data_IF_550848658372
#
_entry.id   IF_550848658372
#
_cell.length_a   1.000
_cell.length_b   1.000
_cell.length_c   1.000
_cell.angle_alpha   90.00
_cell.angle_beta   90.00
_cell.angle_gamma   90.00
#
_symmetry.space_group_name_H-M   'P 1'
#
loop_
_entity.id
_entity.type
_entity.pdbx_description
1 polymer ?
#
# COMPACT_ATOMS: atom_id res chain seq x y z
N UNK A 1 -33.88 25.15 3.72
CA UNK A 1 -33.94 24.27 2.49
C UNK A 1 -32.55 23.18 3.45
N UNK A 2 -33.06 22.22 4.60
CA UNK A 2 -32.15 21.19 5.50
C UNK A 2 -31.86 20.31 4.33
N UNK A 3 -30.52 20.03 3.94
CA UNK A 3 -30.05 18.79 3.04
C UNK A 3 -29.81 17.94 4.08
N UNK A 4 -30.46 17.07 4.11
CA UNK A 4 -30.74 15.82 5.37
C UNK A 4 -29.75 14.85 4.58
N UNK A 5 -28.84 14.89 3.94
CA UNK A 5 -27.65 14.02 3.39
C UNK A 5 -27.36 13.20 4.82
N UNK A 6 -28.31 12.11 5.38
CA UNK A 6 -28.00 11.31 6.66
C UNK A 6 -26.93 10.75 6.18
N UNK A 7 -25.93 10.21 7.02
CA UNK A 7 -24.33 9.43 6.82
C UNK A 7 -25.71 8.11 5.73
N UNK A 8 -24.52 7.46 5.25
CA UNK A 8 -25.08 6.18 4.75
C UNK A 8 -24.52 5.53 5.41
N UNK A 9 -24.10 5.32 6.78
CA UNK A 9 -23.64 4.92 7.96
C UNK A 9 -23.97 3.56 8.42
N UNK A 10 -24.19 2.64 7.50
CA UNK A 10 -24.58 1.38 6.97
C UNK A 10 -23.21 0.44 7.39
N UNK A 11 -23.39 -0.65 7.66
CA UNK A 11 -22.63 -1.97 7.81
C UNK A 11 -21.14 -1.45 6.51
N UNK A 12 -21.74 -1.03 5.36
CA UNK A 12 -20.70 -0.71 4.18
C UNK A 12 -19.96 0.40 4.69
N UNK A 13 -20.23 1.96 5.48
CA UNK A 13 -19.33 2.59 5.65
C UNK A 13 -18.10 2.38 6.60
N UNK A 14 -18.27 1.36 7.36
CA UNK A 14 -17.30 0.66 8.10
C UNK A 14 -16.65 -0.26 7.50
N UNK A 15 -17.13 -0.39 6.40
CA UNK A 15 -16.15 -1.80 5.60
C UNK A 15 -14.80 -0.66 4.78
N UNK A 16 -15.20 0.54 4.38
CA UNK A 16 -14.75 1.52 3.94
C UNK A 16 -13.62 2.11 4.60
N UNK A 17 -13.90 2.03 5.85
CA UNK A 17 -13.08 2.57 6.70
C UNK A 17 -11.98 1.53 7.15
N UNK A 18 -12.23 0.44 7.57
CA UNK A 18 -11.35 -0.66 7.71
C UNK A 18 -10.92 -0.93 6.55
N UNK A 19 -10.87 -1.18 4.97
CA UNK A 19 -10.47 -1.11 4.07
C UNK A 19 -9.19 -0.30 3.80
N UNK A 20 -9.78 1.13 4.24
CA UNK A 20 -8.83 2.25 3.62
C UNK A 20 -7.95 2.67 4.95
N UNK A 21 -8.35 1.78 5.83
CA UNK A 21 -7.14 1.60 6.84
C UNK A 21 -6.25 0.58 6.62
N UNK A 22 -6.37 -0.81 6.43
CA UNK A 22 -5.76 -1.89 6.24
C UNK A 22 -4.79 -1.11 4.55
N UNK A 23 -5.23 -0.46 3.60
CA UNK A 23 -4.49 0.32 2.66
C UNK A 23 -3.13 1.16 3.01
N UNK A 24 -3.78 1.96 3.99
CA UNK A 24 -2.42 2.62 4.44
C UNK A 24 -1.67 1.15 5.54
N UNK A 25 -2.21 0.86 5.94
CA UNK A 25 -1.08 -0.35 6.77
C UNK A 25 -0.62 -1.34 5.89
N UNK A 26 -0.90 -1.70 4.95
CA UNK A 26 0.03 -2.34 3.70
C UNK A 26 0.92 -1.81 3.46
N UNK A 27 0.45 -0.51 2.63
CA UNK A 27 1.20 0.82 1.71
C UNK A 27 2.11 0.57 2.78
N UNK A 28 2.08 1.38 4.05
CA UNK A 28 3.63 1.79 4.87
C UNK A 28 4.18 0.45 5.35
N UNK A 29 3.66 -0.85 5.74
CA UNK A 29 4.28 -1.69 5.70
C UNK A 29 5.80 -2.07 4.98
N UNK A 30 4.98 -2.17 3.72
CA UNK A 30 5.04 -2.73 2.45
C UNK A 30 6.58 -1.39 1.64
N UNK A 31 6.47 -0.17 1.83
CA UNK A 31 7.26 0.47 1.37
C UNK A 31 8.14 1.37 2.22
N UNK A 32 7.69 1.41 3.75
CA UNK A 32 8.33 2.72 4.19
C UNK A 32 8.81 2.03 5.69
N UNK A 33 8.07 1.51 6.51
CA UNK A 33 8.04 0.57 7.91
C UNK A 33 9.02 -0.90 7.50
N UNK A 34 8.98 -1.39 6.77
CA UNK A 34 9.33 -2.97 6.50
C UNK A 34 11.05 -2.49 6.11
N UNK A 35 11.16 -1.16 5.69
CA UNK A 35 12.85 -1.13 4.80
C UNK A 35 14.24 -1.39 6.16
N UNK A 36 13.26 -0.86 7.63
CA UNK A 36 13.69 -1.33 8.36
C UNK A 36 14.20 -2.40 8.81
N UNK A 37 13.82 -3.71 7.74
CA UNK A 37 13.66 -4.89 8.41
C UNK A 37 14.42 -5.40 7.60
N UNK A 38 14.19 -5.27 5.93
CA UNK A 38 14.63 -5.73 5.08
C UNK A 38 15.74 -5.60 4.26
N UNK A 39 16.36 -3.98 4.74
CA UNK A 39 17.65 -3.82 3.99
C UNK A 39 18.52 -4.04 4.75
N UNK A 40 18.70 -4.42 5.83
CA UNK A 40 19.99 -5.27 7.04
C UNK A 40 19.53 -6.59 6.23
N UNK A 41 18.96 -7.03 5.53
CA UNK A 41 18.61 -8.59 5.24
C UNK A 41 19.17 -8.44 3.93
N UNK A 42 19.11 -7.56 2.96
CA UNK A 42 19.44 -7.59 1.62
C UNK A 42 20.87 -7.33 1.78
N UNK A 43 21.61 -6.24 2.90
CA UNK A 43 23.10 -6.13 3.21
C UNK A 43 23.61 -7.25 3.76
N UNK A 44 23.14 -7.68 4.29
CA UNK A 44 23.53 -9.36 4.63
C UNK A 44 24.03 -10.38 3.70
N UNK A 45 22.79 -10.52 3.31
CA UNK A 45 22.76 -11.61 1.98
C UNK A 45 24.01 -11.35 0.93
N UNK A 46 23.48 -9.98 0.63
CA UNK A 46 24.05 -9.40 -0.89
C UNK A 46 25.35 -8.93 -0.64
N UNK A 47 25.86 -8.16 0.32
CA UNK A 47 26.89 -7.60 0.83
C UNK A 47 26.72 -6.24 -0.16
N UNK A 48 25.53 -5.67 -0.27
CA UNK A 48 25.19 -4.41 -0.78
C UNK A 48 25.37 -3.30 -0.07
N UNK A 49 25.69 -2.13 -0.75
CA UNK A 49 25.59 -1.10 0.11
C UNK A 49 24.69 -0.13 0.33
N UNK A 50 24.21 -0.16 2.00
CA UNK A 50 22.81 0.25 2.39
C UNK A 50 23.00 1.70 1.99
N UNK A 51 23.77 2.46 1.88
CA UNK A 51 23.18 3.87 0.88
C UNK A 51 22.67 3.91 0.10
N UNK A 52 23.19 2.98 -1.09
CA UNK A 52 22.65 2.62 -2.88
C UNK A 52 21.19 2.07 -2.23
N UNK A 53 20.59 1.48 -1.79
CA UNK A 53 19.35 0.68 -1.43
C UNK A 53 18.62 1.91 -0.59
N UNK A 54 18.86 2.86 0.19
CA UNK A 54 18.42 3.94 0.97
C UNK A 54 18.15 4.59 -0.06
N UNK A 55 18.91 5.38 -1.25
CA UNK A 55 18.51 6.45 -2.36
C UNK A 55 17.65 5.80 -3.12
N UNK A 56 17.69 4.37 -3.92
CA UNK A 56 16.89 4.11 -4.95
C UNK A 56 15.25 4.09 -4.20
N UNK A 57 15.02 3.98 -2.56
CA UNK A 57 14.02 4.13 -2.28
C UNK A 57 13.26 5.64 -1.97
N UNK A 58 15.08 6.41 -2.18
CA UNK A 58 14.18 7.83 -2.13
C UNK A 58 13.95 8.67 -3.15
N UNK A 59 13.97 7.92 -4.48
CA UNK A 59 14.09 8.00 -5.83
C UNK A 59 12.72 7.24 -6.32
N UNK A 60 12.22 5.89 -5.58
CA UNK A 60 10.70 5.59 -5.77
C UNK A 60 9.84 6.64 -4.79
N UNK A 61 10.07 7.09 -3.92
CA UNK A 61 9.66 8.01 -3.41
C UNK A 61 9.39 8.99 -4.13
N UNK A 62 10.08 9.92 -4.64
CA UNK A 62 9.72 11.16 -5.75
C UNK A 62 8.86 10.83 -6.83
N UNK A 63 9.54 9.56 -7.55
CA UNK A 63 8.27 9.25 -8.51
C UNK A 63 6.79 8.90 -7.91
N UNK A 64 6.50 8.23 -6.92
CA UNK A 64 5.30 8.53 -6.14
C UNK A 64 4.53 9.03 -5.80
N UNK A 65 5.15 10.45 -5.80
CA UNK A 65 4.62 11.54 -6.19
C UNK A 65 3.88 11.78 -7.73
N UNK A 66 4.65 11.38 -8.20
CA UNK A 66 4.07 11.79 -9.62
C UNK A 66 2.84 10.87 -10.15
N UNK A 67 3.00 9.58 -9.40
CA UNK A 67 2.82 8.54 -9.43
C UNK A 67 1.12 9.38 -8.94
N UNK A 68 1.11 9.68 -8.06
CA UNK A 68 -0.04 10.60 -7.44
C UNK A 68 -0.82 10.71 -8.23
N UNK A 69 -0.65 11.96 -9.02
CA UNK A 69 -1.39 12.78 -10.28
C UNK A 69 -1.49 11.70 -11.21
N UNK A 70 -1.17 10.79 -11.46
CA UNK A 70 -1.63 9.67 -12.22
C UNK A 70 -2.91 9.16 -12.02
N UNK A 71 -2.39 8.37 -10.80
CA UNK A 71 -3.51 7.80 -9.91
C UNK A 71 -4.77 8.46 -10.03
N UNK A 72 -4.27 9.69 -9.37
CA UNK A 72 -5.56 10.51 -9.54
C UNK A 72 -6.55 10.81 -10.37
N UNK A 73 -5.71 11.10 -11.87
CA UNK A 73 -6.57 11.10 -13.09
C UNK A 73 -6.76 9.86 -13.48
N UNK A 74 -6.63 8.96 -13.06
CA UNK A 74 -7.06 7.24 -13.40
C UNK A 74 -8.55 7.13 -12.69
N UNK A 75 -8.31 7.34 -11.53
CA UNK A 75 -9.62 7.40 -10.67
C UNK A 75 -10.56 8.46 -10.97
N UNK A 76 -10.79 9.20 -11.68
CA UNK A 76 -11.78 10.36 -12.07
C UNK A 76 -12.45 9.38 -13.39
N UNK A 77 -11.25 9.21 -14.49
CA UNK A 77 -11.43 7.86 -15.69
C UNK A 77 -11.94 6.97 -15.44
N UNK A 78 -11.65 6.48 -14.87
CA UNK A 78 -11.83 4.55 -14.59
C UNK A 78 -12.60 4.32 -13.45
N UNK A 79 -12.76 4.89 -12.44
CA UNK A 79 -13.61 5.47 -11.04
C UNK A 79 -12.32 4.15 -9.90
N UNK A 80 -12.43 4.81 -8.77
CA UNK A 80 -11.62 4.14 -7.87
C UNK A 80 -11.17 2.53 -7.68
N UNK A 81 -12.15 2.03 -8.03
CA UNK A 81 -12.87 0.28 -7.48
C UNK A 81 -11.86 -0.43 -8.98
N UNK A 82 -11.73 0.26 -10.23
CA UNK A 82 -10.52 -0.24 -11.11
C UNK A 82 -9.36 -0.01 -10.50
N UNK A 83 -8.83 1.17 -10.19
CA UNK A 83 -8.08 1.68 -9.71
C UNK A 83 -6.67 0.97 -8.83
N UNK A 84 -7.35 0.97 -7.33
CA UNK A 84 -7.12 0.07 -6.31
C UNK A 84 -6.95 -1.37 -6.39
N UNK A 85 -7.86 -2.07 -7.49
CA UNK A 85 -7.63 -3.52 -7.28
C UNK A 85 -6.15 -3.80 -8.64
N UNK A 86 -6.05 -2.66 -9.80
CA UNK A 86 -5.24 -3.09 -10.49
C UNK A 86 -3.88 -2.57 -9.72
N UNK A 87 -3.35 -1.45 -8.71
CA UNK A 87 -2.55 -0.88 -7.97
C UNK A 87 -2.38 -2.13 -7.04
N UNK A 88 -3.13 -3.06 -6.34
CA UNK A 88 -2.88 -3.92 -5.19
C UNK A 88 -2.39 -4.82 -6.32
N UNK A 89 -2.86 -5.46 -7.32
CA UNK A 89 -1.99 -6.62 -7.92
C UNK A 89 -1.13 -6.35 -8.67
N UNK A 90 -0.49 -5.28 -9.11
CA UNK A 90 0.62 -4.77 -9.58
C UNK A 90 1.52 -4.82 -8.71
N UNK A 91 1.43 -4.10 -7.07
CA UNK A 91 2.03 -4.14 -6.36
C UNK A 91 2.72 -5.18 -5.28
N UNK A 92 1.53 -6.09 -5.07
CA UNK A 92 1.35 -7.14 -5.09
C UNK A 92 2.64 -8.37 -5.94
N UNK A 93 2.61 -8.19 -6.90
CA UNK A 93 3.47 -8.79 -7.91
C UNK A 93 4.81 -8.24 -7.78
N UNK A 94 5.02 -7.03 -7.61
CA UNK A 94 6.02 -6.51 -7.44
C UNK A 94 6.83 -7.09 -6.11
N UNK A 95 6.01 -6.77 -5.24
CA UNK A 95 7.10 -7.59 -3.77
C UNK A 95 6.90 -8.98 -3.96
N UNK A 96 6.12 -10.05 -4.51
CA UNK A 96 6.67 -11.46 -4.86
C UNK A 96 8.08 -11.29 -5.99
N UNK A 97 8.03 -10.80 -6.53
CA UNK A 97 9.10 -10.17 -7.63
C UNK A 97 10.68 -9.94 -6.55
N UNK A 98 10.54 -9.01 -5.67
CA UNK A 98 11.43 -8.20 -4.77
C UNK A 98 12.28 -9.40 -3.93
N UNK A 99 11.66 -10.78 -3.64
CA UNK A 99 11.89 -11.79 -2.67
C UNK A 99 13.02 -12.33 -3.25
N UNK A 100 12.96 -12.21 -4.79
CA UNK A 100 13.89 -13.12 -6.06
C UNK A 100 14.90 -12.60 -6.54
N UNK A 101 14.99 -11.06 -6.11
CA UNK A 101 16.15 -10.64 -6.72
C UNK A 101 17.31 -10.76 -6.60
N UNK A 102 18.29 -10.75 -7.73
CA UNK A 102 19.86 -11.25 -7.18
C UNK A 102 20.60 -9.85 -7.63
N UNK A 103 19.83 -8.87 -8.43
CA UNK A 103 21.01 -7.57 -8.57
C UNK A 103 20.02 -6.21 -7.74
N UNK A 104 21.19 -5.47 -7.99
CA UNK A 104 20.60 -3.76 -7.41
C UNK A 104 19.92 -3.40 -8.39
N UNK A 105 19.59 -4.10 -9.66
CA UNK A 105 19.05 -3.21 -10.87
C UNK A 105 17.40 -3.62 -10.44
N UNK A 106 17.27 -5.13 -10.63
CA UNK A 106 15.70 -5.49 -10.25
C UNK A 106 15.00 -5.35 -8.72
N UNK A 107 16.09 -4.92 -7.92
CA UNK A 107 15.71 -4.47 -6.34
C UNK A 107 15.07 -3.18 -7.09
N UNK A 108 15.54 -2.18 -7.53
CA UNK A 108 15.13 -0.95 -8.05
C UNK A 108 14.41 -0.88 -8.30
N UNK A 109 13.78 -1.68 -10.01
CA UNK A 109 12.69 -1.49 -10.65
C UNK A 109 11.47 -2.07 -9.25
N UNK A 110 12.07 -3.11 -8.32
CA UNK A 110 11.00 -3.69 -7.53
C UNK A 110 10.34 -2.26 -6.32
N UNK A 111 11.48 -1.49 -5.95
CA UNK A 111 11.14 -0.75 -4.80
C UNK A 111 10.37 0.14 -5.31
N UNK A 112 10.58 0.77 -6.25
CA UNK A 112 10.16 1.97 -6.90
C UNK A 112 8.83 1.53 -7.37
N UNK A 113 8.93 0.37 -8.20
CA UNK A 113 7.02 0.49 -8.74
C UNK A 113 6.12 0.00 -6.90
N UNK A 114 6.99 -0.57 -6.06
CA UNK A 114 5.97 -0.78 -4.87
C UNK A 114 5.73 0.98 -4.67
N UNK A 115 6.50 1.49 -4.39
CA UNK A 115 6.21 2.60 -3.89
C UNK A 115 5.52 3.56 -4.83
N UNK A 116 5.74 3.30 -5.99
CA UNK A 116 4.26 4.46 -7.10
C UNK A 116 3.38 3.51 -6.74
N UNK A 117 2.91 2.27 -6.99
CA UNK A 117 1.81 1.75 -7.05
C UNK A 117 0.66 1.68 -5.47
N UNK A 118 1.38 1.53 -4.39
CA UNK A 118 0.99 1.98 -3.14
C UNK A 118 0.02 3.28 -2.48
N UNK A 119 0.60 4.24 -3.83
CA UNK A 119 -0.06 5.60 -3.93
C UNK A 119 -1.55 5.29 -4.57
N UNK A 120 -1.68 4.56 -5.41
CA UNK A 120 -2.59 4.11 -5.70
C UNK A 120 -3.63 3.64 -5.26
N UNK A 121 -3.62 2.73 -4.82
CA UNK A 121 -4.43 1.84 -3.45
C UNK A 121 -4.69 2.62 -2.26
N UNK A 122 -3.45 3.14 -1.58
CA UNK A 122 -3.61 3.64 -0.55
C UNK A 122 -4.00 5.44 -0.62
N UNK A 123 -3.22 6.26 -1.39
CA UNK A 123 -3.38 7.77 -1.10
C UNK A 123 -4.31 7.65 -1.89
N UNK A 124 -4.57 7.89 -3.24
CA UNK A 124 -5.54 8.51 -4.56
C UNK A 124 -6.89 8.05 -4.08
N UNK A 125 -7.05 6.67 -4.22
CA UNK A 125 -8.43 6.12 -3.78
C UNK A 125 -9.06 5.98 -2.46
N UNK A 126 -8.06 5.92 -1.84
CA UNK A 126 -9.14 6.03 -0.50
C UNK A 126 -9.05 7.67 0.02
N UNK A 127 -8.32 8.75 -0.34
CA UNK A 127 -8.38 9.70 -0.62
C UNK A 127 -10.38 10.25 -1.15
N UNK A 128 -10.57 9.63 -2.54
CA UNK A 128 -11.36 9.63 -3.20
C UNK A 128 -13.00 9.49 -2.66
N UNK A 129 -12.51 7.98 -2.45
CA UNK A 129 -13.65 6.82 -1.54
C UNK A 129 -14.36 7.91 -0.41
N UNK A 130 -13.02 7.85 0.75
CA UNK A 130 -13.68 8.47 1.74
C UNK A 130 -14.37 10.37 1.65
N UNK A 131 -13.70 11.38 0.43
CA UNK A 131 -13.98 12.18 0.07
C UNK A 131 -15.77 12.03 -0.57
N UNK A 132 -15.79 11.13 -1.10
CA UNK A 132 -17.20 10.63 -1.89
C UNK A 132 -18.55 10.13 -0.39
N UNK A 133 -17.94 9.21 0.28
CA UNK A 133 -18.80 8.92 0.94
C UNK A 133 -18.97 9.69 2.44
N UNK A 134 -17.99 10.39 2.66
CA UNK A 134 -18.00 11.14 4.51
C UNK A 134 -17.66 12.39 4.09
N UNK A 135 -18.84 13.02 3.17
CA UNK A 135 -18.71 14.91 3.28
C UNK A 135 -18.10 15.37 3.76
N UNK A 136 -19.57 15.30 5.03
CA UNK A 136 -19.34 15.99 6.11
C UNK A 136 -18.33 15.82 7.37
N UNK A 137 -18.08 14.21 7.36
CA UNK A 137 -16.53 13.70 8.36
C UNK A 137 -15.47 13.82 7.74
N UNK A 138 -15.47 14.05 6.07
CA UNK A 138 -13.85 13.80 6.15
C UNK A 138 -12.56 13.50 6.21
N UNK A 139 -12.53 14.80 7.02
CA UNK A 139 -10.92 14.95 7.17
C UNK A 139 -11.31 14.13 9.34
N UNK A 140 -12.16 13.67 9.61
CA UNK A 140 -12.08 12.44 10.63
C UNK A 140 -12.27 11.72 10.36
N UNK A 141 -12.68 10.85 9.39
CA UNK A 141 -12.73 9.30 8.78
C UNK A 141 -11.22 9.29 8.24
N UNK A 142 -10.30 10.13 7.44
CA UNK A 142 -9.32 10.48 6.94
C UNK A 142 -8.33 10.14 7.59
N UNK A 143 -8.40 10.97 9.22
CA UNK A 143 -7.47 11.03 10.31
C UNK A 143 -7.72 9.62 10.83
N UNK A 144 -9.01 8.76 10.87
CA UNK A 144 -9.20 7.21 11.28
C UNK A 144 -7.99 6.37 10.69
N UNK A 145 -8.55 6.87 8.86
CA UNK A 145 -7.48 5.86 8.00
C UNK A 145 -6.60 5.78 8.14
N UNK A 146 -5.59 7.02 7.87
CA UNK A 146 -4.21 7.13 8.02
C UNK A 146 -3.43 6.86 9.08
N UNK A 147 -3.88 6.32 10.40
CA UNK A 147 -3.33 5.56 11.04
C UNK A 147 -3.06 4.26 11.22
N UNK A 148 -3.77 3.93 9.94
CA UNK A 148 -2.55 2.84 9.37
C UNK A 148 -1.34 2.23 9.31
N UNK A 149 -0.50 3.94 8.74
CA UNK A 149 0.88 3.97 8.77
C UNK A 149 1.69 4.05 9.45
N UNK A 150 1.44 4.59 11.40
CA UNK A 150 1.79 4.01 12.46
C UNK A 150 1.80 2.81 12.68
N UNK A 151 0.39 2.43 12.98
CA UNK A 151 0.26 0.63 13.03
C UNK A 151 1.02 -0.11 11.94
N UNK A 152 2.01 0.24 11.20
CA UNK A 152 2.59 -1.00 10.27
C UNK A 152 4.08 -0.91 10.98
N UNK A 153 4.50 0.22 11.49
CA UNK A 153 5.86 -0.01 12.68
C UNK A 153 5.25 -1.21 13.60
N UNK A 154 4.22 -0.88 14.50
CA UNK A 154 3.83 -1.80 15.87
C UNK A 154 3.69 -3.21 14.91
N UNK A 155 2.65 -3.75 14.19
CA UNK A 155 2.39 -4.93 13.30
C UNK A 155 2.89 -5.81 12.58
N UNK A 156 3.35 -4.73 11.44
CA UNK A 156 3.52 -5.06 10.01
C UNK A 156 5.16 -6.08 10.50
N UNK A 157 5.77 -4.47 11.04
CA UNK A 157 7.72 -4.75 11.29
C UNK A 157 7.67 -6.03 12.07
N UNK A 158 7.07 -6.42 12.87
CA UNK A 158 7.56 -7.56 13.85
C UNK A 158 6.96 -9.43 13.05
N UNK A 159 5.47 -8.98 12.18
CA UNK A 159 5.20 -9.81 11.74
C UNK A 159 6.45 -10.48 10.35
N UNK A 160 6.92 -9.19 9.58
CA UNK A 160 7.82 -8.69 8.53
C UNK A 160 9.32 -9.72 9.15
N UNK A 161 9.82 -9.41 10.62
CA UNK A 161 10.76 -10.13 10.96
C UNK A 161 10.71 -11.23 11.25
N UNK A 162 9.47 -11.80 12.22
CA UNK A 162 9.18 -13.19 12.39
C UNK A 162 9.66 -14.14 10.98
N UNK A 163 8.55 -14.02 9.67
CA UNK A 163 8.89 -14.32 8.52
C UNK A 163 9.99 -14.28 7.99
N UNK A 164 10.57 -13.14 7.97
CA UNK A 164 12.66 -13.67 7.13
C UNK A 164 13.32 -14.59 8.41
N UNK A 165 13.19 -14.32 9.87
CA UNK A 165 13.57 -15.36 10.27
C UNK A 165 13.29 -16.62 10.42
N UNK A 166 11.71 -17.07 10.04
CA UNK A 166 11.25 -18.24 10.07
C UNK A 166 11.46 -18.56 8.73
N UNK A 167 11.54 -18.08 7.58
CA UNK A 167 11.27 -18.87 6.13
C UNK A 167 12.09 -18.56 5.13
N UNK A 168 13.61 -17.23 5.65
CA UNK A 168 13.88 -16.31 4.83
C UNK A 168 13.60 -15.88 3.94
N UNK A 169 14.29 -14.83 3.27
CA UNK A 169 14.05 -13.00 2.83
C UNK A 169 12.89 -13.78 1.62
N UNK A 170 13.34 -14.23 1.36
CA UNK A 170 12.59 -14.99 -0.70
C UNK A 170 11.28 -15.47 -0.19
N UNK A 171 11.13 -16.13 0.78
CA UNK A 171 9.53 -16.67 1.05
C UNK A 171 8.82 -16.12 1.87
N UNK A 172 9.31 -14.88 2.34
CA UNK A 172 8.66 -13.73 3.46
C UNK A 172 7.93 -12.89 2.16
N UNK A 173 8.72 -12.11 1.37
CA UNK A 173 8.23 -11.59 0.39
C UNK A 173 7.26 -11.86 -0.73
N UNK A 174 7.31 -13.68 -0.83
CA UNK A 174 6.37 -14.52 -1.00
C UNK A 174 4.91 -14.21 -0.36
N UNK A 175 5.21 -14.37 0.55
CA UNK A 175 3.98 -14.68 1.16
C UNK A 175 3.14 -13.03 1.66
N UNK A 176 4.10 -12.20 1.85
CA UNK A 176 3.47 -10.63 1.90
C UNK A 176 2.82 -10.42 0.64
N UNK A 177 3.58 -10.32 -0.49
CA UNK A 177 2.96 -10.01 -2.10
C UNK A 177 1.75 -11.01 -2.11
N UNK A 178 1.61 -12.27 -2.01
CA UNK A 178 0.23 -13.26 -2.04
C UNK A 178 -0.95 -12.20 -0.89
N UNK A 179 0.00 -12.09 -0.13
CA UNK A 179 -1.33 -11.05 0.78
C UNK A 179 -1.39 -9.90 0.17
N UNK A 180 -0.57 -9.12 -0.41
CA UNK A 180 -0.96 -7.73 -0.97
C UNK A 180 -1.98 -8.22 -2.61
N UNK A 181 -2.35 -9.11 -3.19
CA UNK A 181 -2.60 -9.47 -3.88
C UNK A 181 -3.92 -9.88 -3.56
N UNK A 182 -4.26 -10.46 -2.50
CA UNK A 182 -5.21 -10.86 -1.59
C UNK A 182 -6.57 -9.74 -1.60
N UNK A 183 -5.96 -9.06 -0.83
CA UNK A 183 -6.39 -7.82 -0.21
C UNK A 183 -7.08 -7.06 -1.84
N UNK A 184 -6.08 -6.87 -2.73
CA UNK A 184 -6.63 -6.56 -4.07
C UNK A 184 -8.30 -7.20 -4.63
N UNK A 185 -7.72 -8.11 -4.32
CA UNK A 185 -9.42 -9.34 -4.67
C UNK A 185 -9.99 -9.03 -3.44
N UNK A 186 -9.89 -8.72 -2.48
CA UNK A 186 -11.01 -8.57 -1.30
C UNK A 186 -11.57 -6.93 -1.59
N UNK A 187 -10.52 -6.23 -2.64
CA UNK A 187 -11.43 -5.06 -2.55
C UNK A 187 -12.40 -5.15 -3.38
N UNK A 188 -12.17 -6.17 -4.41
CA UNK A 188 -13.52 -6.29 -5.45
C UNK A 188 -14.64 -6.01 -4.50
N UNK A 189 -14.79 -7.27 -3.42
CA UNK A 189 -16.17 -7.00 -2.71
C UNK A 189 -16.22 -5.76 -2.00
N UNK A 190 -15.31 -5.49 -1.05
CA UNK A 190 -15.55 -3.87 -0.59
C UNK A 190 -16.15 -2.67 -1.25
N UNK A 191 -15.57 -2.50 -2.46
CA UNK A 191 -15.99 -1.32 -3.28
C UNK A 191 -17.03 -1.78 -4.03
N UNK A 192 -17.90 -3.01 -4.05
CA UNK A 192 -18.99 -3.02 -5.26
C UNK A 192 -20.19 -2.23 -4.89
N UNK A 193 -19.94 -1.72 -4.20
CA UNK A 193 -21.49 -0.28 -4.33
C UNK A 193 -20.85 1.23 -4.75
N UNK A 194 -19.48 1.40 -4.98
CA UNK A 194 -18.80 2.56 -5.39
C UNK A 194 -18.55 2.70 -6.97
#
# INVERSE_FOLDING_TARGET
MSDNKRWKSGLWGYSLIIHSLLAWWISAGVTTSGMNVWIPAFVEKFQWDRSVLLSLSTVGGILSVIGSFLFASLVMKRGARFVTVITYILAGISVVFMGSVSSIAGYAICIIAGQVLSNGYAGATTNTIIGNWFPTKKAVVLGITTMGMPMAAFLFVPLLSTLIQGMGLSQAFFVIGIGVILMGVVSILSLIHI
#
